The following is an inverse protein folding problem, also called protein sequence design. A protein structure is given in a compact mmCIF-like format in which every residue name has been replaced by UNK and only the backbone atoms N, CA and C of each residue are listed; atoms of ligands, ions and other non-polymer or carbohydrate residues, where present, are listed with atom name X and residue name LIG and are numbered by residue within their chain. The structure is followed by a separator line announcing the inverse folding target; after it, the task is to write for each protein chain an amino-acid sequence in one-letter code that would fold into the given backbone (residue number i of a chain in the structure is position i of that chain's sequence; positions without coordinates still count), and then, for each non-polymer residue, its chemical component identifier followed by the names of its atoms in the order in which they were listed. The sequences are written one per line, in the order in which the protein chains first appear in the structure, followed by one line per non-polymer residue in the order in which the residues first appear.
data_IF_047577361565
#
_entry.id   IF_047577361565
#
_cell.length_a   1.000
_cell.length_b   1.000
_cell.length_c   1.000
_cell.angle_alpha   90.00
_cell.angle_beta   90.00
_cell.angle_gamma   90.00
#
_symmetry.space_group_name_H-M   'P 1'
#
loop_
_entity.id
_entity.type
_entity.pdbx_description
1 polymer ?
#
# COMPACT_ATOMS: atom_id res chain seq x y z
N UNK A 1 -9.25 8.18 -6.40
CA UNK A 1 -9.04 7.45 -5.06
C UNK A 1 -7.66 8.59 -4.43
N UNK A 2 -7.05 9.01 -5.19
CA UNK A 2 -6.03 10.29 -4.42
C UNK A 2 -5.06 9.38 -4.23
N UNK A 3 -4.48 8.70 -4.66
CA UNK A 3 -2.75 8.04 -4.69
C UNK A 3 -2.01 8.93 -5.21
N UNK A 4 -1.51 9.13 -6.17
CA UNK A 4 -0.88 10.37 -6.73
C UNK A 4 -0.58 11.55 -6.07
N UNK A 5 -1.66 12.16 -5.41
CA UNK A 5 -2.18 13.73 -5.32
C UNK A 5 -1.48 12.89 -3.39
N UNK A 6 -1.97 11.79 -2.92
CA UNK A 6 -0.74 12.12 -1.80
C UNK A 6 0.55 11.49 -2.03
N UNK A 7 0.87 10.94 -2.92
CA UNK A 7 2.84 10.79 -2.47
C UNK A 7 3.15 12.40 -3.02
N UNK A 8 2.46 13.20 -4.23
CA UNK A 8 3.39 14.76 -4.42
C UNK A 8 2.80 15.43 -3.23
N UNK A 9 1.96 15.13 -2.04
CA UNK A 9 1.64 16.06 -1.37
C UNK A 9 2.95 15.97 -0.26
N UNK A 10 3.48 14.75 0.40
CA UNK A 10 4.17 15.02 1.10
C UNK A 10 5.87 14.43 0.63
N UNK A 11 5.99 14.14 -0.62
CA UNK A 11 7.10 13.72 -0.88
C UNK A 11 7.76 14.98 -1.32
N UNK A 12 9.62 14.87 -1.18
CA UNK A 12 10.25 15.97 -0.47
C UNK A 12 11.44 16.17 -2.11
N UNK A 13 10.93 15.17 -3.01
CA UNK A 13 11.69 15.06 -4.12
C UNK A 13 10.55 14.93 -5.63
N UNK A 14 10.39 15.67 -6.48
CA UNK A 14 9.99 15.74 -7.35
C UNK A 14 9.34 14.18 -7.57
N UNK A 15 7.88 13.62 -7.60
CA UNK A 15 7.08 12.45 -7.58
C UNK A 15 7.90 11.90 -9.07
N UNK A 16 8.68 10.99 -9.28
CA UNK A 16 8.77 9.96 -10.21
C UNK A 16 7.42 8.82 -10.36
N UNK A 17 6.75 9.52 -11.33
CA UNK A 17 6.04 8.55 -12.63
C UNK A 17 6.72 7.99 -13.17
N UNK A 18 6.80 6.69 -12.78
CA UNK A 18 7.52 5.40 -13.78
C UNK A 18 6.14 4.87 -14.91
N UNK A 19 6.75 5.09 -16.08
CA UNK A 19 5.84 4.48 -17.01
C UNK A 19 6.49 3.16 -17.64
N UNK A 20 6.08 2.56 -16.78
CA UNK A 20 6.78 0.63 -17.33
C UNK A 20 6.16 0.20 -18.13
N UNK A 21 6.04 0.20 -19.68
CA UNK A 21 5.56 -0.24 -20.90
C UNK A 21 5.78 -2.29 -20.38
N UNK A 22 4.38 -2.89 -20.05
CA UNK A 22 4.42 -4.33 -19.84
C UNK A 22 4.32 -5.24 -21.01
N UNK A 23 5.24 -5.71 -21.52
CA UNK A 23 4.86 -6.86 -23.11
C UNK A 23 4.15 -8.57 -21.55
N UNK A 24 2.98 -8.30 -21.91
CA UNK A 24 2.65 -9.90 -21.37
C UNK A 24 3.22 -10.79 -22.34
N UNK A 25 4.23 -11.54 -22.04
CA UNK A 25 4.63 -12.60 -22.59
C UNK A 25 4.17 -13.40 -21.29
N UNK A 26 3.32 -14.41 -21.82
CA UNK A 26 2.94 -15.42 -21.28
C UNK A 26 1.41 -15.75 -20.70
N UNK A 27 0.49 -15.73 -21.75
CA UNK A 27 -0.53 -16.63 -21.74
C UNK A 27 -0.59 -17.95 -23.04
N UNK A 28 -0.78 -18.99 -22.39
CA UNK A 28 -1.41 -19.90 -23.21
C UNK A 28 -0.34 -20.05 -24.60
N UNK A 29 0.26 -21.38 -24.40
CA UNK A 29 0.43 -22.25 -25.22
C UNK A 29 -0.91 -22.81 -26.15
N UNK A 30 -0.97 -22.68 -27.04
CA UNK A 30 -1.30 -23.54 -28.10
C UNK A 30 -2.17 -22.87 -28.99
N UNK A 31 -1.81 -23.21 -30.55
CA UNK A 31 -2.14 -23.16 -31.35
C UNK A 31 -1.94 -21.87 -32.34
N UNK A 32 -1.20 -22.06 -33.73
CA UNK A 32 -1.35 -21.28 -34.70
C UNK A 32 -2.33 -20.37 -35.33
N UNK A 33 -2.03 -19.09 -34.92
CA UNK A 33 -2.24 -17.95 -35.82
C UNK A 33 -1.71 -16.71 -35.24
N UNK A 34 -0.88 -15.82 -36.39
CA UNK A 34 -0.29 -15.04 -36.19
C UNK A 34 -1.32 -13.74 -35.57
N UNK A 35 -1.43 -13.02 -34.29
CA UNK A 35 -2.10 -11.86 -34.50
C UNK A 35 -0.98 -11.15 -33.81
N UNK A 36 -1.06 -9.97 -34.54
CA UNK A 36 -0.58 -9.02 -34.36
C UNK A 36 -1.08 -8.04 -33.29
N UNK A 37 -1.06 -8.17 -31.82
CA UNK A 37 -1.34 -7.47 -31.26
C UNK A 37 -0.74 -7.41 -29.37
N UNK A 38 0.66 -7.25 -29.82
CA UNK A 38 1.16 -7.30 -28.09
C UNK A 38 0.37 -5.59 -27.70
N UNK A 39 -0.48 -5.82 -26.51
CA UNK A 39 -1.01 -5.04 -25.91
C UNK A 39 -0.16 -4.22 -24.99
N UNK A 40 0.87 -3.62 -25.14
CA UNK A 40 1.50 -2.87 -24.08
C UNK A 40 0.93 -2.14 -23.06
N UNK A 41 0.71 -2.82 -22.09
CA UNK A 41 -0.12 -1.97 -21.13
C UNK A 41 0.94 -0.87 -20.51
N UNK A 42 0.83 0.01 -20.32
CA UNK A 42 1.59 1.37 -19.96
C UNK A 42 1.25 1.16 -18.21
N UNK A 43 1.96 1.04 -17.25
CA UNK A 43 1.78 1.16 -15.49
C UNK A 43 2.87 2.28 -14.83
N UNK A 44 1.85 3.06 -14.68
CA UNK A 44 2.45 4.11 -13.77
C UNK A 44 2.85 4.09 -12.45
N UNK A 45 3.43 3.84 -11.46
CA UNK A 45 3.89 3.83 -10.20
C UNK A 45 4.11 5.13 -9.88
N UNK A 46 3.92 5.58 -8.95
CA UNK A 46 4.31 7.13 -8.51
C UNK A 46 5.03 6.30 -7.13
N UNK A 47 6.30 7.35 -6.96
CA UNK A 47 7.55 7.36 -5.81
C UNK A 47 7.60 8.48 -5.40
N UNK A 48 7.83 8.53 -3.87
CA UNK A 48 7.93 9.58 -3.33
C UNK A 48 8.69 9.11 -1.86
N UNK A 49 9.49 10.11 -1.64
CA UNK A 49 10.57 10.10 -0.72
C UNK A 49 10.29 10.97 0.77
N UNK A 50 10.34 10.93 1.77
CA UNK A 50 10.29 11.87 3.31
C UNK A 50 11.79 11.56 3.73
N UNK A 51 12.52 12.28 4.30
CA UNK A 51 13.53 12.39 5.40
C UNK A 51 13.12 12.92 7.20
N UNK A 52 13.09 11.43 7.45
CA UNK A 52 12.74 11.59 8.93
C UNK A 52 13.70 12.02 9.88
N UNK A 53 14.94 11.87 9.77
CA UNK A 53 16.27 12.61 10.06
C UNK A 53 17.30 12.23 9.35
N UNK A 54 18.82 12.25 9.81
CA UNK A 54 19.91 12.34 8.90
C UNK A 54 20.04 10.98 8.44
N UNK A 55 19.39 10.48 9.27
CA UNK A 55 19.93 8.44 8.87
C UNK A 55 18.31 7.62 8.86
N UNK A 56 17.40 8.27 8.71
CA UNK A 56 16.28 7.68 8.23
C UNK A 56 15.36 8.12 7.34
N UNK A 57 15.04 7.65 6.08
CA UNK A 57 14.56 7.86 4.88
C UNK A 57 13.59 7.08 4.66
N UNK A 58 12.68 7.81 4.65
CA UNK A 58 11.31 6.94 4.32
C UNK A 58 10.87 6.91 2.91
N UNK A 59 10.47 5.90 1.78
CA UNK A 59 10.17 5.44 1.00
C UNK A 59 8.55 5.58 0.25
N UNK A 60 7.67 6.00 -0.52
CA UNK A 60 6.36 5.65 -0.17
C UNK A 60 6.44 5.05 -1.94
N UNK A 61 5.31 4.36 -2.39
CA UNK A 61 5.48 3.83 -3.34
C UNK A 61 3.43 3.75 -3.50
N UNK A 62 3.50 4.44 -4.51
CA UNK A 62 1.39 4.64 -4.91
C UNK A 62 1.48 3.35 -6.02
N UNK A 63 0.63 2.59 -5.71
CA UNK A 63 0.97 1.29 -6.26
C UNK A 63 -0.48 1.64 -7.45
N UNK A 64 -0.39 0.94 -8.42
CA UNK A 64 -2.08 1.04 -9.57
C UNK A 64 -3.29 0.21 -9.24
N UNK A 65 -4.08 0.71 -9.16
CA UNK A 65 -4.94 0.62 -8.38
C UNK A 65 -6.24 -0.38 -9.41
N UNK A 66 -5.94 -0.99 -10.19
CA UNK A 66 -6.22 -1.91 -11.06
C UNK A 66 -6.04 -3.24 -10.37
N UNK A 67 -6.92 -3.94 -10.16
CA UNK A 67 -7.04 -5.63 -9.78
C UNK A 67 -5.53 -6.28 -10.93
N UNK A 68 -5.96 -6.35 -12.05
CA UNK A 68 -5.02 -6.93 -12.51
C UNK A 68 -3.75 -6.63 -12.69
N UNK A 69 -2.89 -5.68 -11.83
CA UNK A 69 -1.83 -5.13 -11.07
C UNK A 69 -1.79 -5.96 -9.91
N UNK A 70 -2.45 -6.53 -9.21
CA UNK A 70 -1.99 -6.82 -7.55
C UNK A 70 -0.92 -7.69 -8.14
N UNK A 71 -0.52 -8.08 -8.87
CA UNK A 71 1.25 -9.28 -8.64
C UNK A 71 2.22 -7.78 -8.35
N UNK A 72 2.10 -6.69 -8.69
CA UNK A 72 3.06 -5.56 -8.10
C UNK A 72 2.85 -5.22 -6.90
N UNK A 73 1.81 -5.69 -6.05
CA UNK A 73 1.61 -5.15 -4.57
C UNK A 73 2.17 -6.39 -4.13
N UNK A 74 2.71 -7.60 -4.28
CA UNK A 74 3.73 -8.81 -3.95
C UNK A 74 4.72 -8.39 -3.86
N UNK A 75 5.42 -7.84 -4.63
CA UNK A 75 6.99 -7.28 -4.82
C UNK A 75 6.91 -6.10 -4.24
N UNK A 76 6.32 -4.58 -4.22
CA UNK A 76 6.37 -4.04 -3.30
C UNK A 76 5.79 -4.06 -1.93
N UNK A 77 5.02 -5.19 -1.59
CA UNK A 77 5.12 -5.64 -0.13
C UNK A 77 5.70 -6.08 0.59
N UNK A 78 6.70 -6.56 -0.41
CA UNK A 78 8.59 -7.45 0.07
C UNK A 78 8.89 -6.49 0.99
N UNK A 79 9.05 -6.28 2.31
CA UNK A 79 10.04 -5.22 2.82
C UNK A 79 9.43 -4.15 2.73
N UNK A 80 7.78 -3.87 2.70
CA UNK A 80 7.47 -2.56 3.30
C UNK A 80 7.14 -2.89 5.28
N UNK A 81 7.31 -1.96 5.58
CA UNK A 81 6.74 -1.30 6.94
C UNK A 81 5.17 -1.72 7.16
N UNK A 82 4.30 -1.10 5.98
CA UNK A 82 2.81 -1.32 6.29
C UNK A 82 2.33 -0.55 4.82
N UNK A 83 1.03 -0.79 4.97
CA UNK A 83 0.50 0.08 3.38
C UNK A 83 -0.78 1.24 4.04
N UNK A 84 -0.61 1.78 3.15
CA UNK A 84 -1.98 3.01 3.21
C UNK A 84 -2.98 2.63 2.14
N UNK A 85 -4.01 2.14 2.21
CA UNK A 85 -5.21 1.63 1.47
C UNK A 85 -6.04 3.32 2.06
N UNK A 86 -6.24 3.49 0.51
CA UNK A 86 -7.15 5.11 0.30
C UNK A 86 -8.14 4.70 -0.09
N UNK A 87 -8.83 5.09 -0.02
CA UNK A 87 -10.78 4.84 -0.14
C UNK A 87 -11.28 6.20 -0.59
N UNK A 88 -12.74 5.66 -1.14
CA UNK A 88 -13.55 6.43 -1.99
C UNK A 88 -14.40 5.99 -1.40
N UNK A 89 -15.31 6.83 -0.03
CA UNK A 89 -16.39 6.74 0.17
C UNK A 89 -17.68 6.77 -0.81
N UNK A 90 -17.83 6.45 -1.61
CA UNK A 90 -18.70 6.55 -2.98
C UNK A 90 -18.71 5.51 -3.54
N UNK A 91 -17.43 4.51 -3.92
CA UNK A 91 -16.95 3.80 -5.11
C UNK A 91 -16.07 2.60 -3.57
N UNK A 92 -16.57 2.12 -2.73
CA UNK A 92 -16.35 0.98 -1.77
C UNK A 92 -15.62 0.02 -2.32
N UNK A 93 -16.26 -0.39 -3.47
CA UNK A 93 -16.22 -1.85 -4.39
C UNK A 93 -14.72 -1.90 -4.65
N UNK A 94 -14.31 -0.53 -4.96
CA UNK A 94 -12.79 -0.28 -5.59
C UNK A 94 -12.19 -0.34 -5.32
N UNK A 95 -11.90 -0.86 -3.39
CA UNK A 95 -11.26 -0.71 -2.06
C UNK A 95 -11.22 -2.44 -1.96
N UNK A 96 -12.03 -3.32 -2.11
CA UNK A 96 -12.09 -4.61 -1.74
C UNK A 96 -11.42 -5.78 -1.58
N UNK A 97 -10.72 -5.62 -2.67
CA UNK A 97 -9.46 -6.15 -3.06
C UNK A 97 -7.91 -5.82 -2.84
N UNK A 98 -7.71 -4.44 -2.14
CA UNK A 98 -6.53 -4.08 -1.39
C UNK A 98 -6.65 -4.28 0.02
N UNK A 99 -7.65 -4.25 0.21
CA UNK A 99 -8.06 -4.48 1.77
C UNK A 99 -8.34 -6.04 2.12
N UNK A 100 -8.48 -7.39 1.20
CA UNK A 100 -8.68 -8.21 1.78
C UNK A 100 -7.08 -8.70 0.97
N UNK A 101 -6.24 -8.30 0.14
CA UNK A 101 -5.05 -8.24 0.07
C UNK A 101 -4.07 -8.03 1.47
N UNK A 102 -4.06 -7.18 1.72
CA UNK A 102 -3.38 -6.69 3.03
C UNK A 102 -3.04 -7.72 3.76
N UNK A 103 -4.94 -7.80 4.63
CA UNK A 103 -5.19 -8.74 5.82
C UNK A 103 -4.89 -9.95 5.17
N UNK A 104 -4.78 -10.78 3.58
CA UNK A 104 -3.99 -11.91 4.09
C UNK A 104 -2.71 -12.04 4.24
N UNK A 105 -2.21 -10.85 3.54
CA UNK A 105 -0.61 -10.92 3.58
C UNK A 105 -0.40 -10.67 5.49
N UNK A 106 -1.16 -10.17 5.82
CA UNK A 106 -0.82 -9.85 7.97
C UNK A 106 0.44 -8.78 7.30
N UNK A 107 0.36 -7.72 6.46
CA UNK A 107 1.21 -6.48 6.68
C UNK A 107 0.25 -5.73 7.67
N UNK A 108 1.08 -4.80 8.29
CA UNK A 108 0.25 -3.59 8.82
C UNK A 108 -0.45 -3.01 7.84
N UNK A 109 -1.70 -2.53 7.91
CA UNK A 109 -1.98 -0.97 6.65
C UNK A 109 -3.57 -0.53 7.93
N UNK A 110 -3.76 0.84 7.50
CA UNK A 110 -4.51 1.96 7.71
C UNK A 110 -5.18 2.32 6.63
N UNK A 111 -6.62 2.27 6.82
CA UNK A 111 -7.77 2.91 6.01
C UNK A 111 -7.76 4.11 5.85
N UNK A 112 -7.61 4.31 4.63
CA UNK A 112 -7.73 6.27 4.66
C UNK A 112 -9.07 6.57 3.96
N UNK A 113 -9.89 6.88 4.41
CA UNK A 113 -11.49 7.75 3.75
C UNK A 113 -11.07 9.04 2.91
N UNK A 114 -10.72 9.22 1.92
CA UNK A 114 -10.37 10.17 1.02
C UNK A 114 -11.84 11.27 0.91
N UNK A 115 -11.33 12.56 1.77
CA UNK A 115 -12.13 13.77 1.60
C UNK A 115 -12.26 14.09 0.43
N UNK A 116 -13.31 14.02 -0.86
CA UNK A 116 -13.47 14.46 -1.97
C UNK A 116 -14.55 15.77 -1.92
N UNK A 117 -14.03 16.89 -2.14
CA UNK A 117 -14.72 18.22 -2.09
C UNK A 117 -14.82 18.57 -0.86
N UNK A 118 -13.84 17.73 0.05
CA UNK A 118 -14.13 18.26 1.40
C UNK A 118 -15.27 17.66 2.67
N UNK A 119 -16.25 16.81 1.73
CA UNK A 119 -17.29 15.67 2.61
C UNK A 119 -17.00 14.64 2.07
N UNK A 120 -17.14 13.55 3.09
CA UNK A 120 -16.94 12.55 3.60
C UNK A 120 -18.97 11.96 3.46
N UNK A 121 -19.08 11.01 2.75
CA UNK A 121 -20.91 10.79 2.58
C UNK A 121 -21.34 9.72 3.59
N UNK A 122 -20.19 8.65 4.55
CA UNK A 122 -20.75 7.65 5.24
C UNK A 122 -19.59 7.96 6.32
N UNK A 123 -20.12 7.27 7.41
CA UNK A 123 -18.73 7.88 9.15
C UNK A 123 -18.13 6.55 8.86
N UNK A 124 -17.48 6.75 9.56
CA UNK A 124 -16.09 5.75 9.54
C UNK A 124 -16.73 4.57 10.25
N UNK A 125 -17.54 4.21 10.80
CA UNK A 125 -17.91 2.83 11.49
C UNK A 125 -18.95 2.75 10.49
N UNK A 126 -19.67 3.03 9.36
CA UNK A 126 -20.59 2.60 8.71
C UNK A 126 -19.57 2.13 7.01
N UNK A 127 -18.55 2.74 7.03
CA UNK A 127 -17.30 2.38 5.96
C UNK A 127 -16.66 1.28 6.62
N UNK A 128 -16.38 1.52 8.09
CA UNK A 128 -15.49 -0.25 8.26
C UNK A 128 -16.58 -1.46 8.35
N UNK A 129 -17.54 -1.19 9.04
CA UNK A 129 -18.79 -2.35 8.50
C UNK A 129 -18.82 -2.62 7.26
N UNK A 130 -18.83 -1.58 6.13
CA UNK A 130 -19.16 -2.19 4.64
C UNK A 130 -17.36 -2.81 4.17
N UNK A 131 -16.65 -2.40 4.50
CA UNK A 131 -15.31 -3.14 4.21
C UNK A 131 -15.25 -3.95 4.93
N UNK A 132 -15.59 -4.84 5.96
CA UNK A 132 -15.81 -5.78 6.83
C UNK A 132 -14.38 -6.36 7.30
N UNK A 133 -13.43 -5.05 7.93
CA UNK A 133 -12.07 -4.84 8.29
C UNK A 133 -12.52 -4.85 9.75
N UNK A 134 -11.07 -6.01 10.22
CA UNK A 134 -11.10 -5.84 11.65
C UNK A 134 -11.44 -5.13 12.63
N UNK A 135 -11.79 -5.07 13.85
CA UNK A 135 -11.51 -4.13 14.65
C UNK A 135 -10.44 -3.28 14.84
N UNK A 136 -9.00 -4.00 15.13
CA UNK A 136 -8.33 -3.67 14.94
C UNK A 136 -7.41 -3.00 13.72
N UNK A 137 -7.81 -2.81 13.07
CA UNK A 137 -7.71 -1.87 11.60
C UNK A 137 -7.71 -0.59 11.62
N UNK A 138 -7.25 0.36 11.68
CA UNK A 138 -7.09 2.11 12.03
C UNK A 138 -7.88 2.54 10.45
N UNK A 139 -8.93 2.95 10.79
CA UNK A 139 -9.97 3.48 9.57
C UNK A 139 -10.01 5.14 9.87
N UNK A 140 -9.55 6.26 9.33
CA UNK A 140 -9.32 7.56 9.65
C UNK A 140 -9.90 8.25 8.63
N UNK A 141 -10.25 9.59 8.57
CA UNK A 141 -10.45 10.65 7.80
C UNK A 141 -9.23 10.98 7.05
N UNK A 142 -9.33 11.25 5.78
CA UNK A 142 -7.88 11.84 4.65
C UNK A 142 -8.17 12.29 3.84
N UNK A 143 -7.18 13.26 3.43
CA UNK A 143 -7.83 14.46 2.27
C UNK A 143 -5.98 14.74 1.57
N UNK A 144 -5.63 13.93 0.65
CA UNK A 144 -4.79 13.94 0.26
C UNK A 144 -4.39 15.06 -0.13
N UNK A 145 -4.98 16.35 -0.24
CA UNK A 145 -4.28 17.40 -0.86
C UNK A 145 -3.60 18.32 -0.21
N UNK A 146 -4.14 17.54 1.48
CA UNK A 146 -3.15 18.16 3.06
C UNK A 146 -2.32 17.94 3.18
N UNK A 147 -1.12 18.52 3.13
CA UNK A 147 0.16 17.87 3.96
C UNK A 147 0.28 17.24 5.55
N UNK A 148 -0.70 17.88 5.91
CA UNK A 148 -0.57 17.20 7.48
C UNK A 148 -1.39 16.26 7.53
N UNK A 149 -3.00 16.28 6.74
CA UNK A 149 -3.43 14.70 6.35
C UNK A 149 -2.59 13.67 6.07
N UNK A 150 -2.05 13.97 5.09
CA UNK A 150 -0.92 12.82 4.68
C UNK A 150 -0.15 12.73 5.62
N UNK A 151 0.94 13.09 6.36
CA UNK A 151 1.31 12.94 7.51
C UNK A 151 0.92 12.30 8.40
N UNK A 152 -0.37 12.79 9.24
CA UNK A 152 -0.96 11.72 10.09
C UNK A 152 -1.47 10.78 9.80
N UNK A 153 -1.49 10.33 8.08
CA UNK A 153 -1.71 9.02 7.85
C UNK A 153 -0.95 8.17 7.98
N UNK A 154 0.43 8.76 7.17
CA UNK A 154 1.69 7.79 7.30
C UNK A 154 2.26 8.23 8.66
N UNK A 155 2.15 8.58 9.42
CA UNK A 155 2.63 7.76 10.98
C UNK A 155 1.83 7.40 11.70
N UNK A 156 0.05 7.18 11.00
CA UNK A 156 -0.56 5.91 11.70
C UNK A 156 -0.29 4.56 11.62
N UNK A 157 -0.07 4.58 9.84
CA UNK A 157 0.81 3.19 9.32
C UNK A 157 1.93 2.97 10.02
N UNK A 158 3.02 3.95 10.25
CA UNK A 158 4.40 3.62 11.08
C UNK A 158 4.13 3.19 12.66
N UNK A 159 3.06 3.94 12.93
CA UNK A 159 2.51 3.22 14.61
C UNK A 159 2.29 1.69 14.39
N UNK A 160 1.39 1.49 13.71
CA UNK A 160 0.70 0.19 13.40
C UNK A 160 1.97 -0.98 13.05
N UNK A 161 3.14 -0.59 12.39
CA UNK A 161 4.46 -0.89 11.90
C UNK A 161 4.98 -1.36 13.19
N UNK A 162 4.90 -0.57 14.16
CA UNK A 162 6.06 -0.67 15.45
C UNK A 162 5.44 -1.42 16.22
N UNK A 163 3.49 -1.29 16.21
CA UNK A 163 3.15 -2.34 17.08
C UNK A 163 3.05 -3.74 16.94
N UNK A 164 3.38 -3.96 15.65
CA UNK A 164 3.37 -5.49 15.51
C UNK A 164 4.67 -5.65 15.83
N UNK A 165 5.74 -5.32 15.34
CA UNK A 165 7.35 -5.36 15.36
C UNK A 165 7.51 -5.60 17.14
N UNK A 166 6.89 -4.80 17.80
CA UNK A 166 7.25 -5.01 19.17
C UNK A 166 6.54 -6.66 20.00
N UNK A 167 5.17 -7.02 19.37
CA UNK A 167 4.44 -8.20 19.60
C UNK A 167 5.58 -8.93 18.93
N UNK A 168 5.99 -9.02 17.97
CA UNK A 168 6.13 -9.83 17.35
C UNK A 168 7.79 -10.49 17.99
N UNK A 169 8.62 -9.61 18.66
CA UNK A 169 9.92 -9.48 19.64
C UNK A 169 9.46 -9.82 20.76
N UNK A 170 8.34 -9.66 21.39
CA UNK A 170 8.08 -9.89 22.99
C UNK A 170 7.17 -11.81 22.33
N UNK A 171 7.05 -12.06 21.37
CA UNK A 171 6.37 -13.77 21.32
C UNK A 171 8.17 -14.31 20.85
N UNK A 172 8.81 -13.75 20.32
CA UNK A 172 10.00 -14.58 19.99
C UNK A 172 10.52 -14.81 21.12
N UNK A 173 10.77 -13.88 22.46
CA UNK A 173 11.20 -14.14 23.40
C UNK A 173 10.78 -14.71 24.10
N UNK A 174 9.52 -15.03 24.53
CA UNK A 174 8.74 -16.07 25.30
C UNK A 174 8.93 -17.21 24.61
N UNK A 175 8.69 -17.48 23.44
CA UNK A 175 9.26 -19.06 22.38
C UNK A 175 10.54 -19.27 22.60
N UNK A 176 11.30 -18.84 23.25
CA UNK A 176 12.96 -19.36 23.36
C UNK A 176 13.80 -19.78 22.24
N UNK A 177 13.07 -19.22 21.24
CA UNK A 177 13.91 -19.42 19.96
C UNK A 177 14.62 -18.29 19.77
N UNK A 178 16.11 -18.38 20.14
CA UNK A 178 17.64 -17.81 19.78
C UNK A 178 17.60 -17.93 18.05
N UNK A 179 17.95 -16.60 17.39
CA UNK A 179 18.08 -16.64 16.23
C UNK A 179 19.26 -17.24 15.95
N UNK A 180 19.90 -18.07 15.65
CA UNK A 180 21.25 -19.10 15.60
C UNK A 180 22.15 -17.50 14.90
N UNK A 181 23.29 -17.64 15.01
CA UNK A 181 24.49 -16.33 14.79
C UNK A 181 23.97 -16.76 12.70
N UNK A 182 24.11 -15.37 11.95
CA UNK A 182 23.84 -15.20 10.59
C UNK A 182 24.84 -16.36 10.32
N UNK A 183 25.00 -17.21 9.33
CA UNK A 183 25.76 -18.32 8.83
C UNK A 183 27.13 -16.91 8.38
N UNK A 184 27.76 -17.08 8.39
CA UNK A 184 29.26 -16.14 7.95
C UNK A 184 29.52 -17.08 6.94
N UNK A 185 29.01 -17.45 5.97
CA UNK A 185 29.62 -18.57 4.99
C UNK A 185 30.55 -18.05 3.82
N UNK A 186 31.64 -18.19 4.13
CA UNK A 186 32.40 -18.03 2.99
C UNK A 186 32.87 -18.07 1.28
#
# INVERSE_FOLDING_TARGET
MGKTTAVTTISEIAPLTTEAQMTSAGAGVDNGSLVPGKSTTTVAMDFGRITIDESVKLYIFGTPGQDRFGFMWRDLAHGALGALVIVDDRRLDDSFSAVDYFEGMGLPFVIAVNRFDGLIVHDLATIRWALAVAPAVKVIEFDARRFLSVRDAVLAVLEEALVRARTRRAERQASGAWPGPADEGG
#
